data_IF_757480113723
#
_entry.id   IF_757480113723
#
_cell.length_a   1.000
_cell.length_b   1.000
_cell.length_c   1.000
_cell.angle_alpha   90.00
_cell.angle_beta   90.00
_cell.angle_gamma   90.00
#
_symmetry.space_group_name_H-M   'P 1'
#
loop_
_entity.id
_entity.type
_entity.pdbx_description
1 polymer ?
#
# COMPACT_ATOMS: atom_id res chain seq x y z
N UNK A 1 -4.13 19.82 -12.05
CA UNK A 1 -3.70 18.68 -12.13
C UNK A 1 -3.63 17.74 -11.47
N UNK A 2 -4.23 16.69 -11.92
CA UNK A 2 -4.44 15.80 -10.68
C UNK A 2 -3.19 14.56 -11.20
N UNK A 3 -2.76 14.23 -9.71
CA UNK A 3 -1.07 13.70 -9.92
C UNK A 3 -1.60 12.44 -9.72
N UNK A 4 -0.89 11.70 -11.37
CA UNK A 4 -1.38 10.05 -11.83
C UNK A 4 -0.89 9.19 -11.35
N UNK A 5 -0.05 9.18 -9.93
CA UNK A 5 0.37 8.68 -9.15
C UNK A 5 -0.44 8.60 -8.04
N UNK A 6 -0.79 9.43 -7.72
CA UNK A 6 -1.79 9.54 -6.46
C UNK A 6 -3.69 8.34 -6.70
N UNK A 7 -3.72 9.06 -8.12
CA UNK A 7 -4.81 8.02 -8.60
C UNK A 7 -4.60 7.05 -9.37
N UNK A 8 -3.15 6.39 -9.41
CA UNK A 8 -2.66 4.90 -9.17
C UNK A 8 -3.34 4.33 -8.26
N UNK A 9 -2.60 5.03 -6.88
CA UNK A 9 -2.96 3.96 -5.89
C UNK A 9 -4.16 4.13 -5.10
N UNK A 10 -4.67 5.04 -5.54
CA UNK A 10 -6.29 5.16 -5.29
C UNK A 10 -7.65 4.86 -5.56
N UNK A 11 -7.56 4.72 -6.97
CA UNK A 11 -8.52 4.28 -7.90
C UNK A 11 -8.26 3.51 -8.36
N UNK A 12 -6.89 3.07 -8.76
CA UNK A 12 -6.43 1.97 -9.96
C UNK A 12 -5.27 1.36 -9.43
N UNK A 13 -5.33 0.90 -8.61
CA UNK A 13 -4.04 -0.18 -7.91
C UNK A 13 -4.19 -1.40 -8.82
N UNK A 14 -4.58 -1.97 -9.11
CA UNK A 14 -5.34 -2.68 -10.00
C UNK A 14 -4.26 -2.82 -11.58
N UNK A 15 -3.80 -1.45 -11.58
CA UNK A 15 -2.88 -1.50 -12.45
C UNK A 15 -1.34 -1.00 -12.40
N UNK A 16 -1.20 -1.73 -11.21
CA UNK A 16 -0.18 -1.37 -10.61
C UNK A 16 0.72 -3.26 -11.35
N UNK A 17 0.27 -4.11 -11.28
CA UNK A 17 0.80 -5.63 -12.06
C UNK A 17 0.63 -5.20 -13.02
N UNK A 18 0.56 -4.27 -13.60
CA UNK A 18 0.90 -4.04 -15.18
C UNK A 18 2.06 -2.99 -15.59
N UNK A 19 2.06 -2.25 -14.71
CA UNK A 19 3.45 -1.72 -14.20
C UNK A 19 4.63 -2.39 -13.84
N UNK A 20 4.78 -2.93 -12.95
CA UNK A 20 5.56 -3.97 -12.16
C UNK A 20 4.76 -5.29 -11.79
N UNK A 21 5.24 -5.53 -12.76
CA UNK A 21 4.83 -6.78 -12.98
C UNK A 21 5.88 -7.83 -12.50
N UNK A 22 7.00 -7.72 -11.96
CA UNK A 22 8.02 -8.41 -11.33
C UNK A 22 7.26 -8.15 -9.92
N UNK A 23 7.16 -6.87 -9.69
CA UNK A 23 7.12 -7.33 -8.10
C UNK A 23 5.85 -6.85 -7.48
N UNK A 24 4.47 -6.75 -8.12
CA UNK A 24 3.37 -7.12 -7.84
C UNK A 24 2.78 -7.72 -9.03
N UNK A 25 1.85 -9.07 -8.65
CA UNK A 25 1.37 -9.42 -9.90
C UNK A 25 0.26 -9.47 -9.69
N UNK A 26 -0.47 -9.27 -8.86
CA UNK A 26 -1.82 -8.16 -8.69
C UNK A 26 -2.33 -7.84 -8.19
N UNK A 27 -3.67 -6.90 -8.21
CA UNK A 27 -4.36 -6.25 -7.01
C UNK A 27 -5.86 -6.70 -7.20
N UNK A 28 -7.29 -7.34 -6.09
CA UNK A 28 -8.23 -7.69 -6.42
C UNK A 28 -8.69 -6.50 -5.47
N UNK A 29 -9.97 -6.23 -5.52
CA UNK A 29 -10.73 -5.69 -4.62
C UNK A 29 -12.05 -6.70 -4.39
N UNK A 30 -12.06 -6.51 -3.13
CA UNK A 30 -12.75 -7.73 -2.35
C UNK A 30 -14.36 -7.09 -2.00
N UNK A 31 -14.01 -5.70 -0.74
CA UNK A 31 -15.34 -4.95 -0.72
C UNK A 31 -15.47 -3.72 -1.01
N UNK A 32 -16.46 -2.89 -1.10
CA UNK A 32 -16.66 -1.63 -1.46
C UNK A 32 -16.29 -1.21 -2.77
N UNK A 33 -15.69 -0.14 -3.07
CA UNK A 33 -15.34 0.23 -4.37
C UNK A 33 -13.93 1.09 -4.19
N UNK A 34 -13.10 0.70 -5.67
CA UNK A 34 -12.20 1.39 -5.79
C UNK A 34 -11.55 2.87 -5.36
N UNK A 35 -11.03 3.06 -4.34
CA UNK A 35 -11.04 4.96 -4.16
C UNK A 35 -11.71 4.79 -2.65
N UNK A 36 -12.61 4.47 -2.11
CA UNK A 36 -12.85 4.66 -1.61
C UNK A 36 -12.69 4.38 0.25
N UNK A 37 -12.56 4.77 1.24
CA UNK A 37 -12.38 4.31 2.72
C UNK A 37 -13.15 3.22 3.47
N UNK A 38 -12.89 2.06 3.56
CA UNK A 38 -13.61 0.79 4.03
C UNK A 38 -13.42 0.25 2.67
N UNK A 39 -12.91 0.33 1.96
CA UNK A 39 -12.51 -0.63 0.81
C UNK A 39 -11.08 -1.79 1.45
N UNK A 40 -11.87 -3.38 0.74
CA UNK A 40 -11.12 -4.29 1.52
C UNK A 40 -10.36 -4.77 -0.16
N UNK A 41 -9.09 -4.97 0.14
CA UNK A 41 -8.17 -4.82 -1.38
C UNK A 41 -6.90 -5.73 -0.95
N UNK A 42 -6.88 -6.78 -2.13
CA UNK A 42 -5.94 -8.12 -1.55
C UNK A 42 -4.74 -7.72 -2.76
N UNK A 43 -3.25 -7.59 -2.37
CA UNK A 43 -1.98 -7.90 -2.93
C UNK A 43 -1.61 -9.54 -2.91
N UNK A 44 -1.19 -9.36 -4.22
CA UNK A 44 -0.50 -10.85 -4.85
C UNK A 44 0.84 -9.66 -5.46
N UNK A 45 2.40 -10.10 -4.21
CA UNK A 45 3.24 -9.52 -4.40
C UNK A 45 4.52 -10.42 -4.42
N UNK A 46 5.75 -9.80 -4.82
CA UNK A 46 7.12 -10.93 -4.86
C UNK A 46 7.86 -9.59 -3.93
N UNK A 47 9.01 -10.12 -2.87
CA UNK A 47 10.04 -10.03 -1.91
C UNK A 47 10.83 -10.73 -2.46
N UNK A 48 12.33 -10.70 -2.74
CA UNK A 48 13.13 -11.32 -2.39
C UNK A 48 13.11 -12.93 -2.75
N UNK A 49 12.16 -12.91 -4.45
CA UNK A 49 11.81 -14.34 -5.41
C UNK A 49 10.61 -14.73 -4.51
N UNK A 50 10.46 -14.41 -3.07
CA UNK A 50 9.07 -15.28 -2.40
C UNK A 50 7.64 -14.59 -2.97
N UNK A 51 7.34 -15.04 -3.45
CA UNK A 51 5.45 -14.35 -3.33
C UNK A 51 4.60 -14.28 -2.09
N UNK A 52 4.15 -13.59 -2.18
CA UNK A 52 3.67 -12.97 -0.75
C UNK A 52 1.99 -12.43 -1.02
N UNK A 53 1.07 -12.39 0.38
CA UNK A 53 0.17 -11.71 -0.20
C UNK A 53 -0.33 -10.66 1.23
N UNK A 54 -1.09 -9.70 0.99
CA UNK A 54 -1.34 -8.87 2.15
C UNK A 54 -2.82 -8.69 1.50
N UNK A 55 -3.69 -8.48 2.83
CA UNK A 55 -5.35 -7.75 2.54
C UNK A 55 -5.44 -6.38 3.23
N UNK A 56 -5.67 -5.73 3.13
CA UNK A 56 -5.44 -4.07 3.41
C UNK A 56 -7.19 -3.63 3.29
N UNK A 57 -7.39 -3.10 3.92
CA UNK A 57 -8.45 -1.99 4.27
C UNK A 57 -8.30 -0.58 4.08
N UNK A 58 -8.76 0.08 2.91
CA UNK A 58 -8.11 1.55 2.59
C UNK A 58 -8.82 2.12 4.39
N UNK A 59 -7.69 2.37 5.15
CA UNK A 59 -8.34 3.09 6.47
C UNK A 59 -8.28 4.87 6.04
N UNK A 60 -8.27 5.60 5.28
CA UNK A 60 -8.07 6.97 5.09
C UNK A 60 -7.46 7.15 3.72
N UNK A 61 -8.32 8.69 3.40
CA UNK A 61 -7.80 9.17 1.84
C UNK A 61 -7.67 10.50 2.23
N UNK A 62 -6.92 11.66 2.30
CA UNK A 62 -6.94 12.68 1.81
C UNK A 62 -6.51 13.40 0.81
N UNK A 63 -7.43 14.09 0.07
CA UNK A 63 -7.07 15.15 -1.19
C UNK A 63 -6.50 15.73 -1.46
N UNK A 64 -6.52 16.99 0.03
CA UNK A 64 -6.26 17.97 0.29
C UNK A 64 -4.40 17.81 0.23
N UNK A 65 -4.01 16.91 0.93
CA UNK A 65 -2.60 16.51 0.85
C UNK A 65 -2.26 15.25 0.06
N UNK A 66 -3.20 14.81 -0.61
CA UNK A 66 -3.01 13.76 -1.77
C UNK A 66 -2.10 12.32 -0.67
N UNK A 67 -2.97 12.11 -0.07
CA UNK A 67 -2.67 10.83 0.94
C UNK A 67 -3.37 9.65 0.68
N UNK A 68 -3.00 8.06 0.81
CA UNK A 68 -3.90 6.95 1.02
C UNK A 68 -3.36 6.17 1.99
N UNK A 69 -3.99 5.61 3.12
CA UNK A 69 -3.82 5.19 4.24
C UNK A 69 -4.32 3.71 3.98
N UNK A 70 -3.29 2.41 4.01
CA UNK A 70 -3.74 1.61 3.91
C UNK A 70 -3.49 0.53 4.92
N UNK A 71 -4.17 -0.13 5.16
CA UNK A 71 -4.08 -1.02 6.56
C UNK A 71 -3.80 -2.46 6.73
N UNK A 72 -3.30 -3.16 6.71
CA UNK A 72 -2.94 -4.60 6.58
C UNK A 72 -3.80 -5.28 7.95
N UNK A 73 -4.61 -5.99 7.57
CA UNK A 73 -5.63 -6.65 8.22
C UNK A 73 -5.19 -8.58 8.24
N UNK A 74 -4.79 -8.82 6.73
CA UNK A 74 -4.16 -10.58 7.02
C UNK A 74 -3.13 -10.44 6.04
N UNK A 75 -2.57 -11.52 5.51
CA UNK A 75 -0.99 -11.57 4.51
C UNK A 75 -0.14 -12.11 5.81
N UNK A 76 1.08 -11.97 5.01
CA UNK A 76 2.14 -12.62 5.09
C UNK A 76 3.45 -11.73 6.74
N UNK A 77 2.22 -10.51 6.04
CA UNK A 77 2.79 -9.34 7.03
C UNK A 77 2.38 -9.64 8.59
N UNK A 78 1.37 -10.03 8.42
CA UNK A 78 0.26 -9.93 9.97
C UNK A 78 1.46 -11.03 10.57
N UNK A 79 1.92 -12.11 9.93
CA UNK A 79 2.98 -13.20 10.98
C UNK A 79 4.10 -12.47 11.72
N UNK A 80 4.39 -11.25 11.32
CA UNK A 80 5.94 -10.47 11.82
C UNK A 80 5.26 -9.43 12.38
N UNK A 81 4.53 -8.98 12.23
CA UNK A 81 3.82 -7.53 13.07
C UNK A 81 2.37 -7.60 13.31
N UNK A 82 1.86 -6.91 14.33
CA UNK A 82 0.73 -7.19 15.37
C UNK A 82 -0.28 -6.40 14.69
N UNK A 83 0.30 -4.89 13.90
CA UNK A 83 -0.20 -3.79 13.38
C UNK A 83 0.55 -3.57 11.91
N UNK A 84 0.24 -3.17 11.11
CA UNK A 84 1.09 -2.62 9.86
C UNK A 84 0.14 -1.56 9.16
N UNK A 85 0.69 -0.46 8.65
CA UNK A 85 0.06 1.03 7.90
C UNK A 85 0.84 1.17 7.12
N UNK A 86 0.61 1.05 5.95
CA UNK A 86 1.38 1.65 4.88
C UNK A 86 0.53 3.10 4.24
N UNK A 87 1.27 4.31 4.54
CA UNK A 87 0.95 5.46 4.01
C UNK A 87 1.74 6.03 2.77
N UNK A 88 0.59 6.25 1.61
CA UNK A 88 1.48 6.81 0.48
C UNK A 88 0.69 8.11 0.08
N UNK A 89 1.70 9.27 0.50
CA UNK A 89 1.48 10.47 0.31
C UNK A 89 2.27 10.92 -1.30
N UNK A 90 1.51 12.01 -1.77
CA UNK A 90 2.16 12.65 -2.92
C UNK A 90 2.26 14.31 -2.99
N UNK A 91 3.39 14.53 -3.27
CA UNK A 91 3.40 16.19 -2.88
C UNK A 91 3.85 16.43 -4.13
N UNK A 92 2.95 17.97 -5.07
CA UNK A 92 3.46 17.84 -5.95
C UNK A 92 3.55 19.96 -5.83
N UNK A 93 3.88 20.13 -4.88
CA UNK A 93 3.80 22.02 -4.29
C UNK A 93 4.98 22.36 -5.16
N UNK A 94 6.65 21.49 -5.27
CA UNK A 94 7.75 22.46 -5.71
C UNK A 94 7.75 21.93 -6.83
N UNK A 95 9.07 22.08 -7.36
CA UNK A 95 9.53 21.75 -8.99
C UNK A 95 9.59 20.09 -9.28
N UNK A 96 9.94 19.54 -7.94
CA UNK A 96 9.46 18.11 -8.68
C UNK A 96 8.22 17.48 -8.01
N UNK A 97 7.82 16.27 -8.44
CA UNK A 97 7.14 15.58 -7.67
C UNK A 97 7.60 14.63 -6.45
N UNK A 98 7.43 14.88 -5.66
CA UNK A 98 8.02 13.66 -4.21
C UNK A 98 6.82 12.64 -3.83
N UNK A 99 7.25 11.13 -3.98
CA UNK A 99 6.07 10.69 -3.47
C UNK A 99 6.62 10.06 -2.07
N UNK A 100 6.07 9.80 -0.86
CA UNK A 100 6.76 9.52 0.59
C UNK A 100 5.83 8.27 0.66
N UNK A 101 6.47 6.95 1.23
CA UNK A 101 5.86 5.99 1.99
C UNK A 101 6.44 5.63 2.94
N UNK A 102 5.05 6.03 4.14
CA UNK A 102 5.60 5.82 5.24
C UNK A 102 4.92 4.68 6.33
N UNK A 103 5.79 3.67 6.64
CA UNK A 103 4.89 2.34 7.49
C UNK A 103 4.85 2.74 9.36
N UNK A 104 3.99 2.46 9.24
CA UNK A 104 3.54 2.32 11.25
C UNK A 104 3.50 0.88 11.86
N UNK A 105 3.86 0.31 12.32
CA UNK A 105 3.80 -0.68 12.86
C UNK A 105 4.32 -1.01 14.45
N UNK A 106 3.58 -2.57 14.80
CA UNK A 106 4.07 -3.19 15.73
C UNK A 106 4.65 -4.60 16.04
N UNK A 107 5.64 -4.71 16.25
CA UNK A 107 6.19 -5.65 15.63
C UNK A 107 5.85 -7.10 17.24
N UNK A 108 5.60 -8.23 16.86
CA UNK A 108 4.61 -9.37 17.29
C UNK A 108 5.86 -9.55 18.72
N UNK A 109 7.27 -9.64 18.04
CA UNK A 109 8.10 -9.96 18.90
C UNK A 109 9.34 -8.70 18.78
N UNK A 110 10.14 -8.96 19.60
CA UNK A 110 11.35 -7.55 19.63
C UNK A 110 12.37 -7.87 18.31
N UNK A 111 12.86 -9.38 17.95
CA UNK A 111 13.84 -10.02 17.45
C UNK A 111 13.04 -9.91 15.94
N UNK A 112 11.95 -9.50 15.65
CA UNK A 112 11.32 -9.64 13.97
C UNK A 112 12.18 -8.21 13.89
N UNK A 113 12.69 -8.63 12.12
CA UNK A 113 13.60 -7.42 11.84
C UNK A 113 12.63 -5.94 11.40
N UNK A 114 13.30 -5.18 11.34
CA UNK A 114 12.56 -3.84 11.10
C UNK A 114 12.29 -4.01 8.68
N UNK A 115 11.15 -3.74 8.52
CA UNK A 115 10.13 -3.88 7.25
C UNK A 115 11.06 -3.14 6.32
N UNK A 116 12.41 -2.88 6.24
CA UNK A 116 13.34 -2.90 5.48
C UNK A 116 13.73 -3.56 4.25
N UNK A 117 13.56 -4.01 2.95
CA UNK A 117 13.76 -4.38 1.78
C UNK A 117 14.97 -4.39 1.28
N UNK A 118 16.07 -5.19 0.93
CA UNK A 118 17.04 -4.70 0.18
C UNK A 118 16.77 -5.02 -1.22
#
# INVERSE_FOLDING_TARGET
>A
MENVFHEIFRYRPHHISEMSPDNVQGVNLHEGDWGTVGSVISWNYTIDGKEKTAKDIIEAIDEETKSVTFKVVEGDLMELYKTFKIVVHVDTKGENNLVTWTFHYEKLKEDVEEPNTH
#
